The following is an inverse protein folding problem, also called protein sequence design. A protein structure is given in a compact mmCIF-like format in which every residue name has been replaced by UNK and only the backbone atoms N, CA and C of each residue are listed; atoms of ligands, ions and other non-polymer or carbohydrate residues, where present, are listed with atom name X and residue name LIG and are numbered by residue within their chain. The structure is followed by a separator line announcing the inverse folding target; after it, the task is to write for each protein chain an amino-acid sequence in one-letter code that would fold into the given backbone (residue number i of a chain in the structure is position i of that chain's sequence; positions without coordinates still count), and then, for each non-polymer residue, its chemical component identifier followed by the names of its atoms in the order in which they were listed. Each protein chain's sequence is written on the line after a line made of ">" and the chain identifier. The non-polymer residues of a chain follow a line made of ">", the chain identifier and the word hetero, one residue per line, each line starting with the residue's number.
data_IF_289167143714
#
_entry.id   IF_289167143714
#
_cell.length_a   1.000
_cell.length_b   1.000
_cell.length_c   1.000
_cell.angle_alpha   90.00
_cell.angle_beta   90.00
_cell.angle_gamma   90.00
#
_symmetry.space_group_name_H-M   'P 1'
#
loop_
_entity.id
_entity.type
_entity.pdbx_description
1 polymer ?
#
# COMPACT_ATOMS: atom_id res chain seq x y z
N UNK A 1 -16.55 51.13 16.48
CA UNK A 1 -15.59 50.56 17.45
C UNK A 1 -16.02 49.24 17.88
N UNK A 2 -15.52 48.03 17.61
CA UNK A 2 -14.22 47.58 16.96
C UNK A 2 -15.07 46.04 16.79
N UNK A 3 -14.28 45.69 15.41
CA UNK A 3 -14.15 44.44 14.99
C UNK A 3 -12.92 43.86 15.37
N UNK A 4 -12.38 43.19 15.87
CA UNK A 4 -11.44 42.29 16.50
C UNK A 4 -11.30 41.17 15.33
N UNK A 5 -10.50 41.40 14.23
CA UNK A 5 -10.52 40.27 13.20
C UNK A 5 -8.81 39.81 13.68
N UNK A 6 -8.91 38.67 13.85
CA UNK A 6 -7.41 38.26 14.44
C UNK A 6 -6.68 38.15 13.31
N UNK A 7 -5.50 38.95 13.59
CA UNK A 7 -4.40 38.98 12.57
C UNK A 7 -3.56 37.42 12.65
N UNK A 8 -4.29 36.35 11.96
CA UNK A 8 -3.17 34.95 11.87
C UNK A 8 -2.14 35.52 10.71
N UNK A 9 -0.88 35.23 11.38
CA UNK A 9 0.60 35.41 10.73
C UNK A 9 0.44 35.17 9.46
N UNK A 10 0.60 35.77 8.42
CA UNK A 10 0.75 35.75 7.39
C UNK A 10 1.77 34.52 6.84
N UNK A 11 1.86 33.49 5.95
CA UNK A 11 2.51 31.88 5.87
C UNK A 11 2.89 32.63 4.48
N UNK A 12 4.02 32.98 3.74
CA UNK A 12 4.52 33.63 2.55
C UNK A 12 4.55 32.09 1.56
N UNK A 13 4.11 31.83 0.86
CA UNK A 13 4.41 30.88 -0.14
C UNK A 13 6.08 30.89 -0.69
N UNK A 14 6.80 30.43 -0.34
CA UNK A 14 8.24 31.09 -0.86
C UNK A 14 8.28 29.88 -1.77
N UNK A 15 7.84 28.69 -2.13
CA UNK A 15 7.88 28.51 -3.78
C UNK A 15 7.72 28.97 -4.40
N UNK A 16 6.68 29.29 -4.39
CA UNK A 16 5.85 30.19 -5.62
C UNK A 16 6.81 31.06 -6.26
N UNK A 17 7.79 31.75 -5.25
CA UNK A 17 8.34 32.67 -5.29
C UNK A 17 9.61 32.26 -6.06
N UNK A 18 10.13 31.24 -5.34
CA UNK A 18 11.55 30.44 -6.04
C UNK A 18 11.72 30.05 -6.90
N UNK A 19 10.03 29.71 -7.29
CA UNK A 19 9.58 28.35 -8.96
C UNK A 19 9.81 30.17 -9.91
N UNK A 20 9.27 31.02 -9.66
CA UNK A 20 8.83 32.16 -10.12
C UNK A 20 10.69 32.76 -10.71
N UNK A 21 11.75 32.48 -9.60
CA UNK A 21 12.56 33.32 -9.73
C UNK A 21 13.48 32.32 -11.00
N UNK A 22 13.89 30.98 -10.44
CA UNK A 22 14.06 30.03 -11.06
C UNK A 22 13.40 29.96 -12.65
N UNK A 23 12.54 30.56 -13.24
CA UNK A 23 11.93 30.93 -14.59
C UNK A 23 12.19 32.17 -14.76
N UNK A 24 13.36 32.79 -13.96
CA UNK A 24 13.91 33.72 -14.89
C UNK A 24 12.67 35.01 -14.79
N UNK A 25 11.61 35.28 -13.99
CA UNK A 25 10.80 36.08 -13.78
C UNK A 25 10.76 36.77 -12.85
N UNK A 26 11.82 37.64 -13.12
CA UNK A 26 12.42 38.65 -11.95
C UNK A 26 11.40 39.87 -11.22
N UNK A 27 10.32 39.75 -12.08
CA UNK A 27 9.31 40.74 -11.42
C UNK A 27 7.97 40.26 -11.39
N UNK A 28 6.75 40.61 -10.74
CA UNK A 28 5.43 40.11 -10.58
C UNK A 28 5.45 40.35 -11.68
N UNK A 29 5.44 41.84 -12.35
CA UNK A 29 4.79 42.02 -13.84
C UNK A 29 5.08 41.33 -14.95
N UNK A 30 6.04 40.64 -15.28
CA UNK A 30 6.82 40.06 -15.84
C UNK A 30 6.38 38.67 -16.13
N UNK A 31 6.26 38.14 -15.01
CA UNK A 31 5.30 36.78 -14.22
C UNK A 31 3.74 36.78 -14.92
N UNK A 32 3.11 37.59 -14.36
CA UNK A 32 2.26 37.81 -14.63
C UNK A 32 1.48 38.43 -16.24
N UNK A 33 2.53 38.50 -17.30
CA UNK A 33 2.58 38.48 -18.56
C UNK A 33 2.75 36.72 -19.24
N UNK A 34 3.74 35.97 -18.77
CA UNK A 34 3.82 34.86 -18.87
C UNK A 34 2.63 33.96 -18.88
N UNK A 35 2.21 33.96 -17.13
CA UNK A 35 1.03 33.48 -16.63
C UNK A 35 -0.11 33.74 -17.55
N UNK A 36 -0.30 34.87 -18.00
CA UNK A 36 -1.15 35.34 -18.85
C UNK A 36 -1.60 34.58 -20.18
N UNK A 37 -0.50 34.49 -21.07
CA UNK A 37 -0.07 33.99 -22.18
C UNK A 37 -0.15 32.15 -21.55
N UNK A 38 0.11 31.71 -20.73
CA UNK A 38 -0.06 30.42 -20.68
C UNK A 38 -1.38 30.41 -20.01
N UNK A 39 -2.04 30.83 -19.70
CA UNK A 39 -3.66 30.80 -19.26
C UNK A 39 -4.22 31.05 -20.75
N UNK A 40 -4.14 31.82 -21.38
CA UNK A 40 -5.10 31.81 -22.73
C UNK A 40 -4.47 31.00 -23.90
N UNK A 41 -3.30 30.12 -23.59
CA UNK A 41 -3.03 28.95 -23.95
C UNK A 41 -3.97 27.42 -23.78
N UNK A 42 -3.98 27.69 -22.67
CA UNK A 42 -4.79 26.33 -21.82
C UNK A 42 -5.72 26.35 -21.16
N UNK A 43 -6.40 27.81 -20.41
CA UNK A 43 -7.88 27.64 -19.85
C UNK A 43 -8.18 28.97 -20.34
N UNK A 44 -9.53 28.58 -19.85
CA UNK A 44 -11.01 29.30 -20.34
C UNK A 44 -10.90 30.06 -20.05
N UNK A 45 -11.45 31.61 -20.25
CA UNK A 45 -11.50 33.12 -19.61
C UNK A 45 -10.98 33.47 -18.70
N UNK A 46 -9.59 34.13 -19.27
CA UNK A 46 -8.08 34.68 -19.03
C UNK A 46 -8.83 35.77 -18.12
N UNK A 47 -7.97 36.12 -16.92
CA UNK A 47 -8.40 37.35 -16.34
C UNK A 47 -7.64 38.39 -16.70
N UNK A 48 -7.83 39.56 -16.52
CA UNK A 48 -7.02 40.84 -17.09
C UNK A 48 -5.45 40.96 -16.47
N UNK A 49 -4.63 41.12 -17.10
CA UNK A 49 -3.23 41.11 -16.47
C UNK A 49 -2.81 42.04 -14.96
N UNK A 50 -3.81 42.93 -14.62
CA UNK A 50 -3.87 43.54 -13.42
C UNK A 50 -4.36 42.86 -12.20
N UNK A 51 -5.45 42.03 -12.35
CA UNK A 51 -5.79 40.78 -11.68
C UNK A 51 -4.96 39.80 -11.23
N UNK A 52 -4.33 39.47 -11.99
CA UNK A 52 -2.95 38.29 -12.05
C UNK A 52 -1.87 38.71 -11.43
N UNK A 53 -1.66 39.52 -11.92
CA UNK A 53 -0.39 40.18 -10.91
C UNK A 53 -0.80 40.23 -9.54
N UNK A 54 -2.07 41.00 -8.75
CA UNK A 54 -2.74 40.78 -7.89
C UNK A 54 -3.03 39.77 -7.21
N UNK A 55 -3.31 38.72 -8.02
CA UNK A 55 -3.41 37.72 -7.45
C UNK A 55 -2.08 37.09 -7.28
N UNK A 56 -0.87 36.75 -8.06
CA UNK A 56 -0.10 36.65 -7.79
C UNK A 56 0.47 36.56 -6.75
N UNK A 57 0.66 38.60 -6.57
CA UNK A 57 1.18 38.80 -4.91
C UNK A 57 0.57 38.05 -3.60
N UNK A 58 -0.48 38.50 -3.70
CA UNK A 58 -1.63 37.94 -2.21
C UNK A 58 -1.30 36.51 -2.22
N UNK A 59 -1.17 35.56 -3.27
CA UNK A 59 -0.32 33.80 -3.42
C UNK A 59 1.12 33.80 -2.42
N UNK A 60 1.63 34.49 -3.35
CA UNK A 60 2.94 34.34 -2.58
C UNK A 60 3.46 35.10 -1.15
N UNK A 61 2.62 36.43 -1.41
CA UNK A 61 2.57 37.19 0.01
C UNK A 61 1.94 35.95 1.17
N UNK A 62 1.67 35.05 0.96
CA UNK A 62 -0.19 34.19 1.75
C UNK A 62 -0.85 35.17 2.51
N UNK A 63 -1.00 35.97 1.80
CA UNK A 63 -2.28 37.52 2.04
C UNK A 63 -3.83 36.21 1.53
N UNK A 64 -3.50 35.27 0.90
CA UNK A 64 -4.60 34.62 0.08
C UNK A 64 -3.97 33.08 -0.05
N UNK A 65 -4.76 31.90 0.51
CA UNK A 65 -4.79 30.38 -0.21
C UNK A 65 -5.11 30.68 -1.83
N UNK A 66 -4.30 29.43 -2.62
CA UNK A 66 -4.84 29.37 -3.84
C UNK A 66 -5.94 28.22 -3.62
N UNK A 67 -7.28 28.54 -3.48
CA UNK A 67 -7.95 27.81 -3.39
C UNK A 67 -8.82 27.51 -4.86
N UNK A 68 -8.68 28.79 -5.45
CA UNK A 68 -9.38 28.83 -6.74
C UNK A 68 -8.60 27.45 -7.99
N UNK A 69 -9.20 26.73 -8.39
CA UNK A 69 -8.10 25.35 -9.25
C UNK A 69 -8.01 26.24 -10.97
N UNK A 70 -8.52 27.05 -11.29
CA UNK A 70 -8.18 27.62 -12.60
C UNK A 70 -6.62 28.23 -12.44
N UNK A 71 -6.62 29.03 -11.09
CA UNK A 71 -5.30 29.33 -10.59
C UNK A 71 -4.44 28.29 -9.89
N UNK A 72 -4.94 27.33 -9.65
CA UNK A 72 -3.85 26.05 -9.31
C UNK A 72 -3.22 25.39 -10.48
N UNK A 73 -4.12 25.01 -11.28
CA UNK A 73 -4.05 24.51 -12.50
C UNK A 73 -2.94 25.90 -13.66
N UNK A 74 -3.30 26.64 -13.46
CA UNK A 74 -2.08 27.68 -14.49
C UNK A 74 -0.47 27.84 -14.01
N UNK A 75 -0.41 27.62 -11.90
CA UNK A 75 0.61 27.42 -11.59
C UNK A 75 1.44 26.39 -11.61
N UNK A 76 0.93 24.88 -12.13
CA UNK A 76 1.32 24.03 -12.05
C UNK A 76 1.17 23.32 -13.37
N UNK A 77 1.09 24.29 -14.65
CA UNK A 77 1.61 24.50 -15.93
C UNK A 77 2.66 25.31 -16.21
N UNK A 78 2.49 26.60 -15.40
CA UNK A 78 3.67 27.66 -15.69
C UNK A 78 5.10 26.79 -15.19
N UNK A 79 5.11 26.27 -13.72
CA UNK A 79 6.19 26.14 -12.99
C UNK A 79 6.32 24.30 -13.03
N UNK A 80 5.72 23.97 -13.92
CA UNK A 80 6.45 22.29 -14.71
C UNK A 80 6.39 21.56 -13.09
N UNK A 81 5.04 21.43 -11.86
CA UNK A 81 5.38 21.40 -10.34
C UNK A 81 3.76 20.72 -10.29
N UNK A 82 3.89 19.84 -9.24
CA UNK A 82 2.50 19.50 -8.63
C UNK A 82 1.97 20.52 -7.60
N UNK A 83 0.38 20.63 -7.66
CA UNK A 83 -0.03 21.23 -6.72
C UNK A 83 0.80 20.85 -5.09
N UNK A 84 0.78 20.03 -5.00
CA UNK A 84 1.30 19.39 -3.52
C UNK A 84 2.51 20.22 -3.63
N UNK A 85 3.82 20.01 -4.66
CA UNK A 85 5.06 20.95 -4.41
C UNK A 85 5.05 22.36 -4.23
N UNK A 86 3.52 22.99 -4.90
CA UNK A 86 3.17 24.30 -4.90
C UNK A 86 2.74 24.97 -3.84
N UNK A 87 1.83 24.45 -2.90
CA UNK A 87 0.39 24.93 -2.28
C UNK A 87 0.66 23.70 -0.82
N UNK A 88 1.81 22.79 -0.86
CA UNK A 88 1.98 21.78 0.57
C UNK A 88 0.34 21.13 0.68
N UNK A 89 -0.26 20.76 1.64
CA UNK A 89 -1.16 19.97 1.85
C UNK A 89 -2.80 20.54 1.16
N UNK A 90 -3.32 20.05 0.11
CA UNK A 90 -4.49 20.67 -0.18
C UNK A 90 -5.56 19.44 -0.11
N UNK A 91 -6.85 19.34 0.25
CA UNK A 91 -7.66 18.52 0.08
C UNK A 91 -8.30 18.41 -1.23
N UNK A 92 -7.74 17.12 -1.65
CA UNK A 92 -8.01 17.14 -3.60
C UNK A 92 -9.59 17.34 -3.01
N UNK A 93 -9.57 18.25 -4.33
CA UNK A 93 -11.54 18.07 -4.72
C UNK A 93 -11.26 17.03 -5.86
N UNK A 94 -12.15 16.18 -5.52
CA UNK A 94 -12.77 15.19 -6.36
C UNK A 94 -13.04 15.44 -7.60
N UNK A 95 -12.12 14.57 -9.10
CA UNK A 95 -12.65 14.89 -10.29
C UNK A 95 -13.36 13.44 -9.78
N UNK A 96 -15.42 14.11 -10.23
CA UNK A 96 -16.64 14.08 -10.04
C UNK A 96 -16.73 12.63 -11.14
N UNK A 97 -15.65 12.19 -11.92
CA UNK A 97 -15.41 11.18 -12.99
C UNK A 97 -14.32 10.27 -12.72
N UNK A 98 -13.18 10.09 -11.85
CA UNK A 98 -12.16 9.75 -11.65
C UNK A 98 -12.18 8.12 -11.68
N UNK A 99 -11.77 7.15 -12.54
CA UNK A 99 -11.51 6.08 -12.62
C UNK A 99 -10.37 5.44 -11.61
N UNK A 100 -10.54 4.75 -10.54
CA UNK A 100 -10.14 4.05 -9.59
C UNK A 100 -9.44 3.07 -10.25
N UNK A 101 -7.98 3.20 -10.07
CA UNK A 101 -6.77 2.35 -10.43
C UNK A 101 -6.08 2.01 -9.26
N UNK A 102 -5.56 0.54 -9.17
CA UNK A 102 -5.57 -0.26 -8.17
C UNK A 102 -4.36 -1.21 -8.89
N UNK A 103 -3.02 -1.10 -8.15
CA UNK A 103 -2.53 -2.43 -7.84
C UNK A 103 -2.36 -3.35 -7.06
N UNK A 104 -3.00 -4.57 -6.75
CA UNK A 104 -3.10 -5.79 -6.37
C UNK A 104 -2.37 -6.41 -5.82
N UNK A 105 -1.52 -6.57 -5.03
CA UNK A 105 -0.84 -7.82 -4.74
C UNK A 105 -0.96 -9.03 -4.12
N UNK A 106 -0.95 -10.02 -4.20
CA UNK A 106 -1.60 -11.13 -3.83
C UNK A 106 -0.58 -12.09 -3.23
N UNK A 107 -0.26 -12.05 -2.02
CA UNK A 107 1.08 -13.07 -1.29
C UNK A 107 0.47 -14.66 -1.10
N UNK A 108 0.83 -15.69 -1.81
CA UNK A 108 0.05 -16.95 -2.34
C UNK A 108 1.39 -17.68 -1.11
N UNK A 109 1.31 -18.52 -0.25
CA UNK A 109 2.07 -18.70 0.52
C UNK A 109 1.52 -20.38 0.69
N UNK A 110 3.18 -21.17 0.42
CA UNK A 110 3.36 -22.71 0.97
C UNK A 110 4.45 -22.57 1.63
N UNK A 111 4.24 -23.96 2.79
CA UNK A 111 5.53 -24.03 3.47
C UNK A 111 5.98 -25.60 2.38
N UNK A 112 7.54 -25.13 2.28
CA UNK A 112 7.42 -26.98 1.35
C UNK A 112 8.51 -27.40 2.21
N UNK A 113 9.03 -27.05 3.03
CA UNK A 113 10.69 -27.56 3.95
C UNK A 113 11.92 -27.06 3.22
N UNK A 114 13.07 -27.15 4.11
CA UNK A 114 14.15 -26.63 3.62
C UNK A 114 14.95 -27.04 2.33
N UNK A 115 14.98 -28.67 2.57
CA UNK A 115 15.07 -29.60 1.32
C UNK A 115 14.65 -29.23 -0.02
N UNK A 116 13.35 -29.31 0.24
CA UNK A 116 12.25 -28.83 -1.07
C UNK A 116 12.50 -27.43 -1.58
N UNK A 117 12.76 -26.56 -0.56
CA UNK A 117 13.69 -25.10 -1.61
C UNK A 117 14.95 -25.14 -2.36
N UNK A 118 15.50 -25.96 -1.58
CA UNK A 118 17.12 -26.36 -2.75
C UNK A 118 16.98 -26.93 -3.79
N UNK A 119 15.56 -27.99 -4.06
CA UNK A 119 14.99 -28.61 -4.82
C UNK A 119 14.93 -27.41 -6.11
N UNK A 120 14.00 -26.23 -5.49
CA UNK A 120 13.37 -25.13 -6.14
C UNK A 120 14.40 -24.07 -6.86
N UNK A 121 15.22 -24.56 -6.10
CA UNK A 121 16.45 -23.68 -6.27
C UNK A 121 17.11 -24.39 -7.95
N UNK A 122 17.41 -25.24 -7.84
CA UNK A 122 17.58 -25.89 -8.92
C UNK A 122 17.16 -25.96 -10.20
N UNK A 123 15.95 -25.96 -10.11
CA UNK A 123 14.55 -25.28 -11.52
C UNK A 123 14.42 -24.38 -11.93
N UNK A 124 14.49 -23.17 -10.85
CA UNK A 124 14.50 -21.80 -10.79
C UNK A 124 15.60 -21.18 -11.49
N UNK A 125 16.26 -20.90 -10.64
CA UNK A 125 18.19 -20.33 -11.28
C UNK A 125 17.54 -19.17 -10.92
N UNK A 126 16.75 -18.82 -9.47
CA UNK A 126 16.92 -17.36 -8.58
C UNK A 126 18.20 -16.71 -8.31
N UNK A 127 17.83 -15.26 -8.60
CA UNK A 127 18.61 -14.31 -7.82
C UNK A 127 18.14 -14.25 -6.21
N UNK A 128 19.42 -13.55 -5.89
CA UNK A 128 19.49 -12.76 -4.58
C UNK A 128 18.15 -11.75 -4.68
N UNK A 129 17.15 -11.79 -3.46
CA UNK A 129 15.92 -10.63 -3.64
C UNK A 129 16.90 -9.42 -2.95
N UNK A 130 16.56 -8.47 -3.65
CA UNK A 130 17.22 -6.56 -3.05
C UNK A 130 16.28 -6.12 -2.12
N UNK A 131 16.46 -5.49 -1.25
CA UNK A 131 15.28 -4.70 -0.79
C UNK A 131 14.75 -5.64 0.37
N UNK A 132 14.99 -6.77 0.75
CA UNK A 132 13.79 -7.40 1.46
C UNK A 132 14.43 -7.54 2.95
N UNK A 133 13.75 -7.47 3.49
CA UNK A 133 13.88 -7.53 5.18
C UNK A 133 14.30 -8.88 5.82
N UNK A 134 14.44 -9.87 5.35
CA UNK A 134 14.77 -11.10 4.64
C UNK A 134 15.34 -11.29 4.11
N UNK A 135 16.70 -12.18 4.46
CA UNK A 135 18.04 -12.70 3.33
C UNK A 135 16.43 -13.61 2.62
N UNK A 136 16.26 -13.84 1.08
CA UNK A 136 15.82 -14.75 0.01
C UNK A 136 16.29 -14.58 -1.24
N UNK A 137 16.16 -15.44 -1.75
CA UNK A 137 15.65 -15.35 -3.17
C UNK A 137 14.48 -14.91 -4.39
N UNK A 138 14.87 -15.15 -5.62
CA UNK A 138 13.27 -14.24 -6.09
C UNK A 138 13.41 -14.99 -7.58
N UNK A 139 12.69 -15.26 -8.07
CA UNK A 139 12.72 -15.83 -9.92
C UNK A 139 11.59 -14.73 -10.41
N UNK A 140 11.36 -15.10 -11.55
CA UNK A 140 10.00 -14.36 -12.15
C UNK A 140 9.01 -15.49 -12.60
N UNK A 141 8.20 -15.69 -12.73
CA UNK A 141 7.18 -16.75 -13.10
C UNK A 141 6.43 -16.50 -13.74
N UNK A 142 5.87 -17.53 -14.69
CA UNK A 142 4.59 -17.58 -15.63
C UNK A 142 3.52 -17.99 -14.72
N UNK A 143 2.69 -16.61 -14.90
CA UNK A 143 1.43 -16.74 -14.08
C UNK A 143 0.18 -16.08 -15.47
N UNK A 144 -0.88 -17.25 -15.86
CA UNK A 144 -2.54 -16.37 -16.27
C UNK A 144 -2.67 -15.07 -16.14
N UNK A 145 -2.94 -14.91 -14.64
CA UNK A 145 -3.12 -13.68 -14.30
C UNK A 145 -2.60 -12.64 -14.26
N UNK A 146 -1.31 -12.03 -14.49
CA UNK A 146 -0.47 -10.91 -14.43
C UNK A 146 0.78 -11.17 -14.02
N UNK A 147 1.77 -10.14 -13.52
CA UNK A 147 3.39 -10.15 -13.23
C UNK A 147 3.35 -11.05 -11.91
N UNK A 148 3.95 -12.32 -12.00
CA UNK A 148 4.05 -13.08 -10.84
C UNK A 148 5.94 -13.27 -11.23
N UNK A 149 6.12 -13.12 -9.21
CA UNK A 149 7.25 -13.40 -9.10
C UNK A 149 7.23 -14.66 -7.74
N UNK A 150 8.40 -15.37 -7.94
CA UNK A 150 8.14 -16.30 -6.73
C UNK A 150 9.53 -16.29 -5.47
N UNK A 151 9.37 -16.06 -4.43
CA UNK A 151 9.84 -16.01 -3.20
C UNK A 151 10.26 -16.86 -2.43
N UNK A 152 11.59 -17.34 -2.60
CA UNK A 152 12.51 -18.61 -1.80
C UNK A 152 13.27 -18.03 -0.37
N UNK A 153 12.64 -18.44 0.87
CA UNK A 153 13.42 -18.78 1.87
C UNK A 153 13.83 -20.00 2.36
N UNK A 154 15.32 -20.08 2.09
CA UNK A 154 16.51 -21.12 2.92
C UNK A 154 15.00 -22.21 3.97
N UNK A 155 14.74 -21.57 5.00
CA UNK A 155 13.59 -21.94 6.14
C UNK A 155 12.24 -22.92 5.78
N UNK A 156 12.18 -22.77 4.59
CA UNK A 156 11.31 -23.30 4.07
C UNK A 156 9.62 -22.80 3.32
N UNK A 157 10.05 -21.91 3.44
CA UNK A 157 9.03 -20.90 2.66
C UNK A 157 9.10 -20.52 1.38
N UNK A 158 8.08 -20.81 0.68
CA UNK A 158 7.71 -20.27 -0.68
C UNK A 158 6.70 -19.38 -1.06
N UNK A 159 6.79 -17.70 -1.60
CA UNK A 159 5.76 -17.33 -1.83
C UNK A 159 5.54 -16.91 -3.27
N UNK A 160 4.52 -17.25 -3.85
CA UNK A 160 3.94 -16.47 -5.31
C UNK A 160 3.24 -15.36 -5.19
N UNK A 161 3.96 -14.19 -5.14
CA UNK A 161 4.00 -12.65 -5.43
C UNK A 161 3.07 -12.36 -6.73
N UNK A 162 1.80 -12.61 -7.05
CA UNK A 162 1.35 -12.05 -7.86
C UNK A 162 0.79 -10.67 -8.06
N UNK A 163 0.81 -9.89 -9.01
CA UNK A 163 0.72 -8.57 -9.35
C UNK A 163 -0.62 -8.04 -10.19
N UNK A 164 -1.70 -7.63 -10.44
CA UNK A 164 -3.12 -7.16 -11.40
C UNK A 164 -3.02 -6.03 -11.13
N UNK A 165 -3.13 -5.81 -12.49
CA UNK A 165 -3.93 -4.24 -12.62
C UNK A 165 -5.12 -4.14 -13.05
N UNK A 166 -5.58 -3.33 -11.69
CA UNK A 166 -7.49 -3.44 -11.84
C UNK A 166 -7.60 -2.11 -11.97
N UNK A 167 -8.92 -1.73 -12.76
CA UNK A 167 -9.63 -0.84 -12.85
C UNK A 167 -11.07 -0.74 -12.31
N UNK A 168 -11.15 -1.30 -11.15
CA UNK A 168 -12.96 -1.61 -10.85
C UNK A 168 -13.89 -0.09 -10.96
N UNK A 169 -15.04 -0.78 -11.45
CA UNK A 169 -15.62 0.34 -11.31
C UNK A 169 -16.86 0.17 -10.01
N UNK A 170 -16.33 -0.30 -8.61
CA UNK A 170 -16.60 0.08 -7.62
C UNK A 170 -15.97 -0.66 -6.73
N UNK A 171 -15.71 -0.79 -5.12
CA UNK A 171 -15.12 -1.31 -4.39
C UNK A 171 -16.20 -2.62 -4.28
N UNK A 172 -17.34 -2.50 -4.66
CA UNK A 172 -18.06 -3.79 -4.74
C UNK A 172 -17.63 -4.85 -5.45
N UNK A 173 -17.19 -4.55 -6.95
CA UNK A 173 -16.63 -4.97 -8.05
C UNK A 173 -15.27 -5.12 -7.99
N UNK A 174 -14.44 -4.95 -6.38
CA UNK A 174 -13.00 -5.33 -6.30
C UNK A 174 -13.43 -6.43 -5.63
N UNK A 175 -14.47 -6.15 -4.55
CA UNK A 175 -14.70 -7.56 -3.20
C UNK A 175 -15.00 -8.21 -4.33
N UNK A 176 -16.26 -8.71 -4.60
CA UNK A 176 -16.65 -10.20 -5.41
C UNK A 176 -15.42 -10.48 -6.46
N UNK A 177 -14.47 -9.58 -7.05
CA UNK A 177 -13.59 -9.98 -7.86
C UNK A 177 -12.42 -10.68 -7.07
N UNK A 178 -11.85 -9.78 -5.92
CA UNK A 178 -11.08 -10.60 -5.28
C UNK A 178 -11.40 -11.95 -4.17
N UNK A 179 -12.77 -12.13 -4.14
CA UNK A 179 -13.84 -13.29 -3.83
C UNK A 179 -12.77 -14.57 -4.27
N UNK A 180 -13.48 -14.20 -5.40
CA UNK A 180 -13.15 -15.27 -6.39
C UNK A 180 -12.01 -15.22 -7.28
N UNK A 181 -11.10 -14.67 -7.56
CA UNK A 181 -9.74 -14.59 -8.00
C UNK A 181 -8.87 -15.28 -6.82
N UNK A 182 -9.17 -15.50 -5.48
CA UNK A 182 -8.02 -15.95 -4.22
C UNK A 182 -8.43 -17.56 -4.81
N UNK A 183 -9.68 -17.70 -4.79
CA UNK A 183 -9.35 -19.29 -4.66
C UNK A 183 -9.14 -20.01 -5.88
N UNK A 184 -8.84 -19.27 -6.98
CA UNK A 184 -8.73 -19.80 -8.33
C UNK A 184 -7.14 -19.58 -8.10
N UNK A 185 -6.82 -18.72 -7.34
CA UNK A 185 -4.97 -18.04 -7.64
C UNK A 185 -4.51 -19.43 -6.73
N UNK A 186 -5.20 -19.52 -5.48
CA UNK A 186 -4.87 -20.90 -4.60
C UNK A 186 -4.77 -22.08 -5.28
N UNK A 187 -5.33 -22.37 -6.06
CA UNK A 187 -5.55 -23.91 -6.94
C UNK A 187 -4.99 -23.77 -7.74
N UNK A 188 -4.76 -22.39 -8.77
CA UNK A 188 -3.36 -22.48 -9.25
C UNK A 188 -1.58 -22.97 -8.50
N UNK A 189 -1.70 -21.64 -7.54
CA UNK A 189 -0.46 -22.20 -7.00
C UNK A 189 -0.16 -23.43 -6.69
N UNK A 190 -0.85 -23.69 -5.74
CA UNK A 190 -1.11 -25.27 -5.37
C UNK A 190 -0.32 -26.64 -6.87
N UNK A 191 -1.64 -26.33 -8.06
CA UNK A 191 -0.93 -26.98 -8.86
C UNK A 191 0.61 -26.53 -9.18
N UNK A 192 1.31 -25.40 -9.29
CA UNK A 192 2.48 -25.14 -9.38
C UNK A 192 3.06 -25.66 -8.30
N UNK A 193 3.07 -25.77 -7.54
CA UNK A 193 3.79 -26.45 -6.10
C UNK A 193 4.34 -27.61 -6.44
N UNK A 194 3.25 -28.82 -6.79
CA UNK A 194 2.96 -30.06 -7.31
C UNK A 194 3.81 -30.24 -8.39
N UNK A 195 3.42 -29.25 -9.44
CA UNK A 195 4.63 -29.74 -10.37
C UNK A 195 5.99 -29.23 -10.19
N UNK A 196 6.11 -28.00 -9.46
CA UNK A 196 7.60 -27.98 -9.17
C UNK A 196 8.18 -28.71 -8.26
N UNK A 197 7.70 -29.53 -7.43
CA UNK A 197 7.91 -30.40 -6.64
C UNK A 197 7.16 -31.68 -6.13
N UNK A 198 6.82 -32.67 -6.73
CA UNK A 198 5.94 -34.02 -7.27
C UNK A 198 6.33 -34.64 -6.29
N UNK A 199 7.08 -35.34 -5.74
CA UNK A 199 7.90 -35.70 -4.83
C UNK A 199 7.10 -35.13 -2.91
N UNK A 200 6.15 -33.96 -2.96
CA UNK A 200 6.05 -33.35 -1.94
C UNK A 200 4.73 -33.26 -2.25
N UNK A 201 3.78 -33.34 -0.94
CA UNK A 201 2.10 -33.23 -0.85
C UNK A 201 1.83 -31.71 -0.30
N UNK A 202 2.85 -30.57 -0.33
CA UNK A 202 2.67 -29.36 -0.52
C UNK A 202 1.29 -28.62 -0.84
N UNK A 203 0.67 -27.87 -0.09
CA UNK A 203 -0.42 -27.32 -0.76
C UNK A 203 -0.32 -25.91 -0.56
N UNK A 204 -0.52 -24.78 -1.15
CA UNK A 204 -0.99 -23.42 -0.88
C UNK A 204 -1.70 -23.39 0.09
N UNK A 205 -1.44 -22.58 1.35
CA UNK A 205 -2.33 -22.43 2.51
C UNK A 205 -2.98 -21.27 2.36
N UNK A 206 -2.29 -20.05 2.00
CA UNK A 206 -3.20 -18.67 2.39
C UNK A 206 -2.75 -18.00 1.09
N UNK A 207 -3.98 -16.90 0.77
CA UNK A 207 -3.60 -15.44 -0.09
C UNK A 207 -3.80 -14.34 0.93
N UNK A 208 -2.84 -13.72 1.57
CA UNK A 208 -2.82 -12.23 1.69
C UNK A 208 -3.28 -11.46 0.49
N UNK A 209 -3.84 -9.81 0.44
CA UNK A 209 -3.66 -8.80 -0.47
C UNK A 209 -2.90 -7.67 0.20
N UNK A 210 -2.14 -6.87 -0.88
CA UNK A 210 -1.81 -5.41 -0.38
C UNK A 210 -2.66 -5.00 -1.64
N UNK A 211 -3.08 -3.44 -1.22
CA UNK A 211 -3.69 -2.78 -2.65
C UNK A 211 -2.87 -1.55 -2.51
N UNK A 212 -2.05 -1.36 -3.71
CA UNK A 212 -1.76 0.01 -4.10
C UNK A 212 -2.30 1.10 -4.87
N UNK A 213 -2.97 1.78 -4.21
CA UNK A 213 -4.01 2.88 -5.15
C UNK A 213 -3.25 3.78 -5.81
N UNK A 214 -3.31 3.41 -6.99
CA UNK A 214 -2.56 4.71 -8.23
C UNK A 214 -3.26 6.02 -8.35
N UNK A 215 -4.58 5.75 -8.53
CA UNK A 215 -5.65 6.58 -8.58
C UNK A 215 -6.86 6.33 -8.09
N UNK A 216 -7.32 6.82 -7.15
CA UNK A 216 -8.44 6.96 -6.46
C UNK A 216 -9.53 7.99 -7.28
N UNK A 217 -11.08 7.33 -6.97
CA UNK A 217 -12.22 7.90 -7.71
C UNK A 217 -12.97 9.32 -6.55
N UNK A 218 -12.58 8.78 -5.45
CA UNK A 218 -12.61 9.72 -3.91
C UNK A 218 -11.74 10.56 -3.56
N UNK A 219 -12.26 11.69 -3.09
CA UNK A 219 -11.37 12.78 -2.19
C UNK A 219 -12.15 12.85 -0.63
N UNK A 220 -11.23 13.62 0.06
CA UNK A 220 -11.35 13.86 1.52
C UNK A 220 -11.89 12.39 2.34
N UNK A 221 -12.89 12.89 3.20
CA UNK A 221 -13.90 11.99 3.85
C UNK A 221 -13.73 10.24 3.10
N UNK A 222 -14.64 10.63 2.10
CA UNK A 222 -14.48 9.73 1.06
C UNK A 222 -13.73 9.04 0.82
N UNK A 223 -12.55 9.66 0.71
CA UNK A 223 -11.24 8.51 0.20
C UNK A 223 -10.65 7.70 1.14
N UNK A 224 -10.42 8.59 2.87
CA UNK A 224 -10.31 7.84 4.09
C UNK A 224 -11.30 6.50 4.20
N UNK A 225 -12.84 6.85 4.03
CA UNK A 225 -13.22 5.75 4.09
C UNK A 225 -13.45 4.39 2.87
N UNK A 226 -13.41 5.26 1.55
CA UNK A 226 -12.71 3.92 0.35
C UNK A 226 -11.38 3.44 0.70
N UNK A 227 -10.71 3.74 1.16
CA UNK A 227 -9.27 3.32 1.77
C UNK A 227 -9.70 2.07 2.96
N UNK A 228 -10.58 2.35 3.71
CA UNK A 228 -10.36 1.47 4.99
C UNK A 228 -11.39 0.67 4.75
N UNK A 229 -12.10 0.72 3.39
CA UNK A 229 -13.29 -0.30 2.70
C UNK A 229 -12.33 -1.52 2.09
N UNK A 230 -11.03 -0.71 1.42
CA UNK A 230 -10.42 -1.51 0.51
C UNK A 230 -9.52 -2.23 1.36
N UNK A 231 -9.38 -1.94 2.61
CA UNK A 231 -8.32 -2.81 3.59
C UNK A 231 -9.24 -4.08 4.10
N UNK A 232 -10.57 -4.25 3.89
CA UNK A 232 -11.45 -5.09 4.28
C UNK A 232 -12.50 -5.32 3.58
N UNK A 233 -12.42 -5.50 2.01
CA UNK A 233 -13.21 -5.69 1.44
C UNK A 233 -14.20 -6.75 1.45
N UNK A 234 -14.22 -7.83 2.37
CA UNK A 234 -15.36 -8.64 2.31
C UNK A 234 -16.52 -7.92 3.39
N UNK A 235 -16.46 -6.74 4.14
CA UNK A 235 -17.31 -6.06 4.55
C UNK A 235 -18.35 -5.97 3.72
N UNK A 236 -17.78 -5.56 2.38
CA UNK A 236 -19.32 -5.45 0.94
C UNK A 236 -20.14 -6.52 1.22
N UNK A 237 -19.03 -8.31 1.71
CA UNK A 237 -20.12 -9.54 1.17
C UNK A 237 -21.11 -9.95 1.91
N UNK A 238 -22.10 -10.76 1.64
CA UNK A 238 -22.53 -11.65 2.67
C UNK A 238 -21.61 -12.64 2.50
N UNK A 239 -21.98 -13.83 3.37
CA UNK A 239 -21.61 -15.48 3.69
C UNK A 239 -21.85 -15.96 2.14
N UNK A 240 -22.80 -15.74 1.41
CA UNK A 240 -22.76 -16.31 0.09
C UNK A 240 -22.24 -15.42 -0.79
N UNK A 241 -21.17 -15.01 -1.17
CA UNK A 241 -20.27 -14.24 -1.91
C UNK A 241 -20.69 -14.77 -3.36
N UNK A 242 -20.53 -16.43 -3.95
CA UNK A 242 -20.78 -16.72 -4.96
C UNK A 242 -22.50 -16.25 -5.59
N UNK A 243 -23.14 -16.12 -4.84
CA UNK A 243 -24.56 -15.97 -5.70
C UNK A 243 -24.61 -14.66 -6.99
N UNK A 244 -25.32 -14.87 -7.65
CA UNK A 244 -25.55 -14.21 -8.95
C UNK A 244 -25.48 -12.46 -8.63
N UNK A 245 -26.85 -12.13 -6.96
CA UNK A 245 -27.30 -11.28 -6.79
C UNK A 245 -25.62 -10.00 -5.86
N UNK A 246 -24.83 -10.93 -5.63
CA UNK A 246 -23.54 -11.43 -4.37
C UNK A 246 -23.25 -9.60 -4.76
N UNK A 247 -23.22 -9.04 -6.01
CA UNK A 247 -22.63 -7.32 -6.43
C UNK A 247 -23.33 -6.23 -6.16
N UNK A 248 -25.02 -6.63 -6.34
CA UNK A 248 -25.65 -5.78 -6.57
C UNK A 248 -26.39 -5.13 -4.71
N UNK A 249 -25.99 -6.55 -4.13
CA UNK A 249 -26.05 -6.38 -2.29
C UNK A 249 -24.91 -5.48 -2.16
N UNK A 250 -23.70 -5.76 -2.53
CA UNK A 250 -22.17 -5.22 -2.35
C UNK A 250 -22.24 -3.86 -2.52
N UNK A 251 -22.87 -3.22 -3.86
CA UNK A 251 -22.96 -2.13 -4.16
C UNK A 251 -24.06 -1.26 -3.35
N UNK A 252 -24.90 -1.73 -2.77
CA UNK A 252 -26.03 -1.04 -1.78
C UNK A 252 -25.39 -0.80 -0.29
N UNK A 253 -24.59 -1.75 -0.31
CA UNK A 253 -23.41 -1.73 1.07
C UNK A 253 -22.51 -0.69 1.01
N UNK A 254 -21.61 -0.78 -0.37
CA UNK A 254 -21.17 0.19 -0.58
C UNK A 254 -21.37 1.67 -0.45
N UNK A 255 -22.39 1.89 -0.84
CA UNK A 255 -23.09 3.65 -1.00
C UNK A 255 -22.95 3.86 0.61
N UNK A 256 -24.33 3.12 1.44
CA UNK A 256 -23.98 2.93 2.70
C UNK A 256 -23.24 3.31 3.29
N UNK A 257 -21.91 2.62 3.39
CA UNK A 257 -20.72 3.05 4.01
C UNK A 257 -19.87 3.88 3.98
N UNK A 258 -19.65 4.23 2.26
CA UNK A 258 -19.17 5.40 2.02
C UNK A 258 -19.91 6.72 2.69
N UNK A 259 -21.37 6.99 3.07
CA UNK A 259 -21.88 7.84 3.12
C UNK A 259 -21.93 8.18 4.53
N UNK A 260 -21.80 7.34 5.54
CA UNK A 260 -21.60 6.81 6.70
C UNK A 260 -20.68 6.82 7.46
N UNK A 261 -19.38 6.67 6.87
CA UNK A 261 -18.29 6.47 7.26
C UNK A 261 -18.06 5.04 8.11
N UNK A 262 -17.11 4.51 7.41
CA UNK A 262 -16.28 3.35 7.97
C UNK A 262 -15.42 2.70 8.77
N UNK A 263 -15.68 2.08 9.85
CA UNK A 263 -14.02 1.80 10.87
C UNK A 263 -14.28 0.73 12.22
N UNK A 264 -13.11 0.03 11.82
CA UNK A 264 -13.24 -1.41 12.18
C UNK A 264 -12.14 -1.38 13.38
N UNK A 265 -11.93 -1.80 14.51
CA UNK A 265 -11.37 -1.88 15.37
C UNK A 265 -9.65 -2.77 15.36
N UNK A 266 -10.05 -3.84 14.02
CA UNK A 266 -8.93 -4.35 14.17
C UNK A 266 -8.19 -3.51 12.92
N UNK A 267 -8.19 -2.66 12.24
CA UNK A 267 -7.82 -2.15 11.71
C UNK A 267 -6.69 -0.56 12.31
N UNK A 268 -5.33 -0.97 11.94
CA UNK A 268 -4.72 0.24 12.13
C UNK A 268 -3.68 1.00 10.98
N UNK A 269 -4.41 2.28 11.42
CA UNK A 269 -3.59 3.47 10.44
C UNK A 269 -1.69 3.48 10.41
N UNK A 270 -1.80 3.58 9.47
CA UNK A 270 0.18 3.87 9.20
C UNK A 270 0.35 5.35 8.01
N UNK A 271 -0.77 5.83 7.73
CA UNK A 271 -0.27 7.18 6.94
C UNK A 271 -0.16 8.28 7.62
N UNK A 272 0.66 9.02 6.84
CA UNK A 272 0.92 10.42 7.31
C UNK A 272 0.05 11.35 6.41
N UNK A 273 -0.53 12.45 7.15
CA UNK A 273 -1.44 13.09 7.39
C UNK A 273 -1.38 14.15 5.76
N UNK A 274 -1.70 14.09 4.93
CA UNK A 274 -1.48 14.61 3.73
C UNK A 274 0.33 14.11 3.00
N UNK A 275 0.98 13.32 2.92
CA UNK A 275 1.29 13.06 2.39
C UNK A 275 1.70 11.20 1.77
N UNK A 276 0.44 10.41 2.53
CA UNK A 276 -0.03 9.30 2.27
C UNK A 276 -1.40 8.75 3.17
N UNK A 277 -2.19 7.94 2.77
CA UNK A 277 -3.14 7.36 3.25
C UNK A 277 -2.77 5.68 3.60
N UNK A 278 -2.71 5.24 4.66
CA UNK A 278 -2.59 3.56 4.74
C UNK A 278 -2.97 3.09 5.80
N UNK A 279 -3.64 1.74 5.79
CA UNK A 279 -4.28 1.14 6.70
C UNK A 279 -3.90 -0.72 6.32
N UNK A 280 -3.43 -1.06 7.35
CA UNK A 280 -3.03 -2.60 7.90
C UNK A 280 -4.75 -2.83 8.69
N UNK A 281 -5.11 -4.27 8.22
CA UNK A 281 -5.51 -5.19 8.71
C UNK A 281 -5.29 -6.43 8.48
N UNK A 282 -5.94 -7.23 9.55
CA UNK A 282 -6.10 -9.22 8.93
C UNK A 282 -6.31 -9.55 7.70
N UNK A 283 -7.50 -8.87 7.07
CA UNK A 283 -8.08 -9.38 5.60
C UNK A 283 -7.01 -8.27 4.88
N UNK A 284 -5.81 -7.54 4.91
CA UNK A 284 -4.99 -7.30 4.16
C UNK A 284 -4.71 -5.86 4.43
N UNK A 285 -3.44 -5.29 3.46
CA UNK A 285 -3.09 -3.75 3.87
C UNK A 285 -3.37 -3.00 2.50
N UNK A 286 -3.85 -1.51 2.72
CA UNK A 286 -3.52 -0.70 1.87
C UNK A 286 -2.96 0.26 1.72
N UNK A 287 -2.24 1.07 0.70
CA UNK A 287 -2.00 2.44 0.56
C UNK A 287 -1.74 3.09 -0.71
N UNK A 288 -2.40 4.74 -0.18
CA UNK A 288 -2.76 5.57 -1.41
C UNK A 288 -1.57 6.69 -1.53
N UNK A 289 -0.38 6.56 -1.85
CA UNK A 289 0.39 7.80 -1.91
C UNK A 289 -0.11 9.06 -2.40
N UNK A 290 -0.11 10.08 -1.94
CA UNK A 290 -0.60 11.24 -1.83
C UNK A 290 0.57 12.49 -2.29
N UNK A 291 1.51 12.01 -1.67
CA UNK A 291 2.96 13.37 -2.19
C UNK A 291 3.65 11.68 -2.14
N UNK A 292 3.91 11.56 -3.79
CA UNK A 292 5.01 10.62 -4.44
C UNK A 292 6.70 10.60 -3.88
N UNK A 293 7.40 11.99 -3.70
CA UNK A 293 8.57 12.13 -3.36
C UNK A 293 8.66 11.93 -1.99
N UNK A 294 7.85 11.67 -0.65
CA UNK A 294 8.15 11.57 0.85
C UNK A 294 7.21 10.76 1.03
N UNK A 295 6.45 9.93 0.17
CA UNK A 295 5.70 8.51 1.01
C UNK A 295 7.04 7.40 0.57
N UNK A 296 6.08 6.42 1.55
CA UNK A 296 6.69 5.33 1.31
C UNK A 296 6.77 4.46 -0.12
N UNK A 297 7.37 3.68 -0.49
CA UNK A 297 7.44 3.41 -2.10
C UNK A 297 6.61 1.84 -2.09
N UNK A 298 6.10 1.64 -2.94
CA UNK A 298 5.16 0.58 -2.82
C UNK A 298 6.53 -0.86 -2.77
N UNK A 299 7.92 -1.22 -3.07
CA UNK A 299 8.34 -2.26 -3.07
C UNK A 299 8.58 -2.33 -1.38
N UNK A 300 8.53 -0.77 -0.51
CA UNK A 300 8.86 -0.67 0.88
C UNK A 300 7.78 -1.48 2.03
N UNK A 301 6.62 -1.24 1.12
CA UNK A 301 5.26 -1.92 1.82
C UNK A 301 5.06 -3.29 1.11
N UNK A 302 5.53 -3.59 0.03
CA UNK A 302 5.51 -5.37 -0.33
C UNK A 302 6.72 -5.97 -0.09
N UNK A 303 7.93 -5.31 0.61
CA UNK A 303 8.58 -6.17 1.29
C UNK A 303 8.40 -6.48 2.63
N UNK A 304 8.10 -5.48 3.26
CA UNK A 304 7.10 -5.73 4.90
C UNK A 304 6.35 -6.87 4.95
N UNK A 305 5.26 -6.57 3.67
CA UNK A 305 4.20 -8.26 3.98
C UNK A 305 5.61 -9.24 3.03
N UNK A 306 6.06 -9.34 2.59
CA UNK A 306 6.60 -10.71 2.20
C UNK A 306 7.27 -11.25 3.10
N UNK A 307 8.51 -10.36 3.60
CA UNK A 307 9.00 -11.15 5.20
C UNK A 307 7.80 -11.51 6.43
N UNK A 308 6.86 -10.51 6.43
CA UNK A 308 5.78 -11.13 7.53
C UNK A 308 5.11 -12.60 7.36
N UNK A 309 4.70 -12.34 6.13
CA UNK A 309 4.09 -13.88 5.25
C UNK A 309 4.74 -14.80 5.28
N UNK A 310 6.02 -14.83 5.17
CA UNK A 310 6.95 -15.74 4.94
C UNK A 310 7.48 -16.39 6.43
N UNK A 311 7.69 -15.53 7.74
CA UNK A 311 7.76 -15.76 8.45
C UNK A 311 6.07 -16.67 9.51
N UNK A 312 5.21 -15.93 8.94
CA UNK A 312 3.81 -16.34 9.35
C UNK A 312 3.54 -18.18 9.34
N UNK A 313 3.94 -18.34 7.60
CA UNK A 313 3.82 -19.41 6.97
C UNK A 313 4.20 -20.60 7.64
N UNK A 314 5.93 -19.98 8.33
CA UNK A 314 6.66 -21.50 8.99
C UNK A 314 6.25 -21.67 10.68
N UNK A 315 5.45 -20.14 10.82
CA UNK A 315 5.11 -20.31 12.48
C UNK A 315 3.98 -21.30 12.52
N UNK A 316 2.95 -21.15 11.33
CA UNK A 316 1.60 -21.72 10.91
C UNK A 316 1.80 -23.08 10.78
N UNK A 317 3.28 -23.81 10.32
CA UNK A 317 3.73 -25.20 9.61
C UNK A 317 3.73 -25.81 11.13
N UNK A 318 4.66 -24.98 11.86
CA UNK A 318 5.33 -25.27 13.12
C UNK A 318 4.41 -25.81 14.34
N UNK A 319 3.00 -24.48 14.34
CA UNK A 319 1.97 -24.80 14.91
C UNK A 319 1.49 -25.36 14.42
N UNK A 320 1.08 -25.92 13.47
CA UNK A 320 0.51 -27.21 12.70
C UNK A 320 0.69 -28.26 13.00
N UNK A 321 2.05 -28.63 13.30
CA UNK A 321 2.43 -29.97 13.45
C UNK A 321 1.81 -30.38 15.22
N UNK A 322 2.42 -29.31 15.70
CA UNK A 322 1.93 -29.50 17.25
C UNK A 322 -0.17 -30.08 17.12
N UNK A 323 -0.56 -29.17 16.59
CA UNK A 323 -1.83 -29.48 16.57
C UNK A 323 -2.67 -30.82 16.04
N UNK A 324 -1.26 -31.66 15.26
CA UNK A 324 -2.04 -32.68 15.26
C UNK A 324 -0.89 -33.76 15.52
N UNK A 325 -0.70 -33.13 16.93
CA UNK A 325 0.26 -34.10 17.97
C UNK A 325 1.61 -34.57 17.20
N UNK A 326 2.09 -34.12 16.87
CA UNK A 326 3.37 -34.37 16.58
C UNK A 326 4.67 -33.28 16.78
N UNK A 327 5.53 -33.74 16.96
CA UNK A 327 6.80 -32.72 17.33
C UNK A 327 7.29 -31.99 15.61
N UNK A 328 7.22 -30.41 15.49
CA UNK A 328 7.76 -30.23 14.60
C UNK A 328 8.83 -30.48 14.19
N UNK A 329 9.12 -31.18 12.48
CA UNK A 329 10.59 -31.57 12.63
C UNK A 329 11.25 -30.27 11.71
N UNK A 330 12.30 -30.06 12.13
CA UNK A 330 13.06 -28.68 11.29
C UNK A 330 14.16 -28.84 11.30
N UNK A 331 14.98 -28.49 10.48
CA UNK A 331 16.90 -28.05 10.48
C UNK A 331 17.15 -27.56 11.66
N UNK A 332 18.56 -27.96 12.41
CA UNK A 332 18.87 -27.04 13.28
C UNK A 332 19.31 -26.07 12.99
N UNK A 333 19.80 -25.42 11.81
CA UNK A 333 20.00 -24.11 11.44
C UNK A 333 18.59 -22.69 11.18
N UNK A 334 17.60 -23.81 11.26
CA UNK A 334 16.16 -22.91 11.24
C UNK A 334 15.70 -23.15 13.09
N UNK A 335 16.15 -23.66 14.03
CA UNK A 335 15.81 -23.63 15.33
C UNK A 335 15.36 -22.72 16.03
N UNK A 336 14.68 -22.57 17.54
CA UNK A 336 14.04 -21.98 18.12
C UNK A 336 14.94 -20.51 18.15
N UNK A 337 16.33 -20.52 18.40
CA UNK A 337 17.24 -19.55 18.36
C UNK A 337 17.38 -18.43 16.68
N UNK A 338 16.88 -19.35 15.55
CA UNK A 338 16.48 -18.92 14.55
C UNK A 338 15.13 -17.47 14.46
N UNK A 339 14.48 -18.21 14.73
CA UNK A 339 13.18 -17.57 14.98
C UNK A 339 13.22 -16.40 16.31
N UNK A 340 13.95 -16.41 17.01
CA UNK A 340 14.39 -15.36 17.59
C UNK A 340 15.22 -14.20 17.29
N UNK A 341 15.94 -14.60 16.72
CA UNK A 341 16.64 -13.62 15.70
C UNK A 341 15.92 -12.98 14.50
N UNK A 342 14.44 -13.96 14.20
CA UNK A 342 13.89 -13.04 12.90
C UNK A 342 12.53 -12.25 13.47
N UNK A 343 12.02 -12.64 14.49
CA UNK A 343 11.76 -11.81 15.58
C UNK A 343 12.45 -10.75 15.79
N UNK A 344 13.27 -10.68 16.42
CA UNK A 344 14.08 -9.69 16.67
C UNK A 344 14.55 -8.66 15.93
N UNK A 345 14.77 -9.20 14.36
CA UNK A 345 15.27 -8.58 12.76
C UNK A 345 13.74 -7.83 12.50
N UNK A 346 12.49 -8.27 12.30
CA UNK A 346 10.63 -8.07 12.14
C UNK A 346 10.70 -7.12 13.08
N UNK A 347 10.65 -6.90 14.34
CA UNK A 347 10.54 -6.16 15.33
C UNK A 347 11.13 -4.86 15.29
N UNK A 348 12.34 -4.82 15.55
CA UNK A 348 13.41 -3.70 16.22
C UNK A 348 13.60 -2.67 14.80
N UNK A 349 13.43 -1.41 15.70
CA UNK A 349 13.79 -0.60 14.83
C UNK A 349 15.48 -0.02 14.12
N UNK A 350 15.61 0.07 12.71
CA UNK A 350 16.57 0.02 12.09
C UNK A 350 17.59 1.64 12.23
N UNK A 351 18.17 1.99 12.59
CA UNK A 351 19.24 3.42 12.85
C UNK A 351 18.28 4.26 11.92
N UNK A 352 18.29 3.85 10.61
CA UNK A 352 18.14 4.77 9.55
C UNK A 352 16.70 4.72 9.26
N UNK A 353 15.60 4.88 10.04
CA UNK A 353 14.52 4.26 9.40
C UNK A 353 13.73 5.25 10.14
N UNK A 354 12.86 5.72 8.80
CA UNK A 354 12.11 6.81 9.41
C UNK A 354 10.67 6.65 10.04
N UNK A 355 9.76 7.49 10.32
CA UNK A 355 8.69 7.26 11.74
C UNK A 355 7.58 6.99 10.54
N UNK A 356 7.71 7.14 9.11
CA UNK A 356 6.72 6.28 8.38
C UNK A 356 6.76 4.69 8.28
N UNK A 357 8.01 4.17 8.11
CA UNK A 357 8.35 2.78 7.85
C UNK A 357 7.82 2.05 9.58
N UNK A 358 8.74 2.82 10.27
CA UNK A 358 8.33 2.11 11.73
C UNK A 358 6.66 2.44 11.87
N UNK A 359 5.80 3.13 11.43
CA UNK A 359 4.77 3.20 11.49
C UNK A 359 3.84 2.11 10.53
N UNK A 360 4.07 1.70 9.18
CA UNK A 360 4.22 0.56 8.71
C UNK A 360 4.15 -0.28 9.23
N UNK A 361 5.64 -0.54 9.52
CA UNK A 361 5.67 -1.90 10.44
C UNK A 361 5.03 -2.59 11.49
N UNK A 362 4.52 -1.44 12.39
CA UNK A 362 3.94 -1.41 13.71
C UNK A 362 2.47 -2.19 13.25
N UNK A 363 1.26 -1.32 12.19
CA UNK A 363 0.70 -1.86 11.35
C UNK A 363 0.24 -3.02 10.93
N UNK A 364 1.43 -3.81 10.15
CA UNK A 364 1.25 -4.53 9.62
C UNK A 364 1.57 -5.73 10.61
N UNK A 365 2.37 -5.75 11.67
CA UNK A 365 2.66 -6.90 12.42
C UNK A 365 2.05 -6.81 13.58
N UNK A 366 1.36 -6.14 13.81
CA UNK A 366 0.16 -5.76 15.06
C UNK A 366 -1.22 -6.70 14.65
N UNK A 367 -1.28 -6.15 13.32
CA UNK A 367 -2.53 -6.61 12.57
C UNK A 367 -2.50 -8.34 11.47
N UNK A 368 -1.31 -8.66 11.58
CA UNK A 368 -1.24 -10.20 10.80
C UNK A 368 -0.76 -11.26 11.92
N UNK A 369 -1.04 -10.51 13.43
CA UNK A 369 -1.05 -11.40 14.71
C UNK A 369 0.26 -12.03 14.73
N UNK A 370 1.78 -11.85 13.83
CA UNK A 370 2.73 -12.26 13.86
C UNK A 370 3.99 -12.65 15.01
N UNK A 371 3.64 -11.71 15.80
CA UNK A 371 4.42 -11.53 17.26
C UNK A 371 3.96 -12.29 17.98
N UNK A 372 2.78 -13.02 18.03
CA UNK A 372 2.05 -14.22 18.61
C UNK A 372 2.46 -15.16 18.48
N UNK A 373 2.23 -15.25 17.43
CA UNK A 373 2.69 -17.10 16.67
C UNK A 373 4.54 -17.23 17.05
N UNK A 374 5.30 -16.06 16.56
CA UNK A 374 6.65 -16.41 16.16
C UNK A 374 6.82 -16.70 18.30
N UNK A 375 6.38 -16.10 18.82
CA UNK A 375 6.49 -16.25 20.49
C UNK A 375 6.14 -17.52 20.88
N UNK A 376 5.40 -18.02 20.30
CA UNK A 376 4.28 -19.14 20.36
C UNK A 376 5.26 -20.50 19.65
N UNK A 377 5.65 -20.16 18.19
CA UNK A 377 6.41 -21.04 17.97
C UNK A 377 7.98 -21.19 18.25
N UNK A 378 8.78 -19.98 18.93
CA UNK A 378 9.60 -20.05 19.57
C UNK A 378 9.88 -21.26 21.10
N UNK A 379 8.83 -20.96 21.68
CA UNK A 379 8.67 -21.70 22.78
C UNK A 379 8.37 -23.27 22.42
N UNK A 380 7.09 -23.75 21.20
CA UNK A 380 7.24 -24.64 20.92
C UNK A 380 8.90 -25.52 20.65
N UNK A 381 9.34 -24.75 19.79
CA UNK A 381 10.65 -25.48 19.08
C UNK A 381 11.64 -25.75 20.48
N UNK A 382 11.65 -24.76 21.02
CA UNK A 382 12.87 -24.31 22.43
C UNK A 382 12.31 -26.41 23.24
N UNK A 383 11.07 -26.47 23.97
CA UNK A 383 10.90 -27.58 24.76
C UNK A 383 10.78 -28.73 23.54
N UNK A 384 10.87 -29.20 22.05
CA UNK A 384 11.37 -30.00 21.77
C UNK A 384 13.01 -30.38 21.42
N UNK A 385 13.44 -29.47 21.65
CA UNK A 385 14.75 -28.81 21.17
C UNK A 385 15.68 -29.81 22.93
N UNK A 386 14.99 -29.44 23.70
CA UNK A 386 15.31 -29.18 25.32
C UNK A 386 14.84 -30.27 25.73
N UNK A 387 13.90 -31.10 25.68
CA UNK A 387 13.45 -32.30 26.21
C UNK A 387 13.62 -32.95 25.75
#
# INVERSE_FOLDING_TARGET
>A
MSTDRGQGRLRPNVVLTSKREQRGWTSRRKAARELHRIWKANLPAPPDLESLEKALYRHETGRAQVRDEAYRRLYCLAYDASPQELFGYMEHEANSDGETTIRSHKFITAFVGADSVEAVRCRLTPRQAEGQWLDCQVSDYPSPYGECKVYLWSFGAVIFHLVEELSPASLATLSVWRYRSYRENLGWATAEIRRILPAFQSEASYVLSAYWVQQAAWSGDKLDTALRILCMPKVLLDRNADSADALGHAELVERSLLDQGFSHPEMAPFGVKGISIGYASWSGVVYCPLAEQRCLTEEEVVAAELATQALWTYCAHINGEVEHGRDPAMPAEYGWRFLRAMRSRLVNPRPQETGQHRSMRAAILDTSGITNHLSQAIETVREVEEG
#
